data_IF_056164596471
#
_entry.id   IF_056164596471
#
_cell.length_a   1.000
_cell.length_b   1.000
_cell.length_c   1.000
_cell.angle_alpha   90.00
_cell.angle_beta   90.00
_cell.angle_gamma   90.00
#
_symmetry.space_group_name_H-M   'P 1'
#
loop_
_entity.id
_entity.type
_entity.pdbx_description
1 polymer ?
#
# COMPACT_ATOMS: atom_id res chain seq x y z
N UNK A 1 -11.65 -2.29 16.96
CA UNK A 1 -10.87 -2.37 17.53
C UNK A 1 -10.46 -3.75 16.68
N UNK A 2 -9.03 -4.01 16.14
CA UNK A 2 -8.97 -5.36 15.66
C UNK A 2 -7.30 -5.20 16.11
N UNK A 3 -7.05 -6.13 15.10
CA UNK A 3 -5.19 -6.48 15.13
C UNK A 3 -5.24 -6.76 13.59
N UNK A 4 -4.18 -6.21 12.98
CA UNK A 4 -3.70 -6.62 11.46
C UNK A 4 -2.32 -6.77 11.60
N UNK A 5 -2.13 -7.81 10.86
CA UNK A 5 -0.97 -8.42 11.20
C UNK A 5 -0.15 -8.22 9.67
N UNK A 6 0.97 -7.91 9.70
CA UNK A 6 1.62 -7.92 7.99
C UNK A 6 3.02 -8.90 8.62
N UNK A 7 3.36 -9.96 7.33
CA UNK A 7 4.46 -10.43 7.81
C UNK A 7 5.03 -10.76 6.16
N UNK A 8 6.68 -10.74 5.85
CA UNK A 8 6.74 -11.20 5.04
C UNK A 8 7.94 -12.14 4.90
N UNK A 9 7.87 -13.43 4.04
CA UNK A 9 8.62 -14.60 4.01
C UNK A 9 8.92 -15.02 2.66
N UNK A 10 10.45 -15.71 2.86
CA UNK A 10 10.71 -16.62 1.61
C UNK A 10 10.04 -17.86 1.30
N UNK A 11 9.39 -18.44 0.34
CA UNK A 11 8.99 -19.85 0.01
C UNK A 11 9.22 -20.01 -0.65
N UNK A 12 9.79 -21.42 -0.72
CA UNK A 12 9.51 -22.21 -2.47
C UNK A 12 8.69 -23.10 -2.65
N UNK A 13 7.73 -22.93 -3.60
CA UNK A 13 6.83 -23.58 -4.11
C UNK A 13 7.11 -24.61 -4.74
N UNK A 14 6.69 -26.04 -4.46
CA UNK A 14 6.58 -27.03 -5.15
C UNK A 14 6.12 -27.41 -6.44
N UNK A 15 6.66 -28.49 -7.21
CA UNK A 15 5.92 -28.78 -8.20
C UNK A 15 4.58 -29.24 -8.44
N UNK A 16 4.31 -30.06 -7.27
CA UNK A 16 2.79 -30.61 -6.85
C UNK A 16 1.65 -29.59 -6.42
N UNK A 17 2.49 -28.72 -6.19
CA UNK A 17 1.37 -27.42 -5.14
C UNK A 17 0.85 -27.13 -7.00
N UNK A 18 1.29 -26.55 -7.93
CA UNK A 18 0.76 -26.73 -9.42
C UNK A 18 -0.72 -27.31 -9.47
N UNK A 19 -0.74 -28.11 -9.19
CA UNK A 19 -2.29 -29.14 -9.11
C UNK A 19 -3.43 -28.42 -8.55
N UNK A 20 -3.29 -28.16 -7.43
CA UNK A 20 -4.09 -27.59 -6.50
C UNK A 20 -4.23 -26.33 -7.19
N UNK A 21 -3.57 -25.57 -7.18
CA UNK A 21 -3.11 -24.05 -7.79
C UNK A 21 -2.29 -23.73 -8.92
N UNK A 22 -3.96 -24.01 -10.28
CA UNK A 22 -3.04 -23.85 -11.58
C UNK A 22 -2.65 -22.04 -11.71
N UNK A 23 -2.70 -21.49 -11.12
CA UNK A 23 -2.14 -19.76 -11.34
C UNK A 23 -1.10 -19.61 -10.39
N UNK A 24 -0.23 -20.83 -9.83
CA UNK A 24 0.91 -20.55 -9.49
C UNK A 24 2.16 -21.37 -10.45
N UNK A 25 3.62 -20.69 -9.51
CA UNK A 25 4.31 -21.21 -10.43
C UNK A 25 5.78 -21.68 -9.29
N UNK A 26 6.09 -22.80 -10.13
CA UNK A 26 7.43 -23.53 -8.72
C UNK A 26 8.71 -22.66 -8.75
N UNK A 27 8.95 -23.02 -7.71
CA UNK A 27 10.54 -22.21 -7.22
C UNK A 27 10.42 -21.13 -6.43
N UNK A 28 11.55 -19.92 -6.32
CA UNK A 28 11.47 -19.34 -4.89
C UNK A 28 10.35 -18.12 -4.83
N UNK A 29 9.72 -17.94 -4.52
CA UNK A 29 8.96 -16.76 -4.07
C UNK A 29 9.23 -16.29 -3.06
N UNK A 30 8.52 -14.75 -2.94
CA UNK A 30 8.24 -13.72 -1.41
C UNK A 30 6.79 -14.30 -1.49
N UNK A 31 6.39 -14.11 -0.15
CA UNK A 31 5.15 -14.10 0.45
C UNK A 31 5.16 -12.97 1.54
N UNK A 32 4.12 -11.89 0.63
CA UNK A 32 3.83 -10.98 1.61
C UNK A 32 1.93 -11.49 2.12
N UNK A 33 2.51 -12.09 3.46
CA UNK A 33 1.08 -12.37 3.84
C UNK A 33 0.14 -10.85 5.27
N UNK A 34 -1.08 -10.54 4.18
CA UNK A 34 -1.98 -9.68 5.60
C UNK A 34 -3.25 -10.11 6.17
N UNK A 35 -2.58 -10.55 7.26
CA UNK A 35 -3.85 -10.87 8.15
C UNK A 35 -4.97 -9.89 8.95
N UNK A 36 -5.97 -10.10 9.06
CA UNK A 36 -6.49 -9.12 10.09
C UNK A 36 -7.48 -9.91 11.09
N UNK A 37 -7.93 -9.77 12.14
CA UNK A 37 -9.26 -10.30 13.48
C UNK A 37 -10.34 -9.61 13.56
N UNK A 38 -10.75 -9.34 11.44
CA UNK A 38 -12.13 -8.69 11.29
C UNK A 38 -13.40 -9.80 11.78
N UNK A 39 -14.13 -9.23 11.22
CA UNK A 39 -15.36 -10.15 10.65
C UNK A 39 -15.56 -11.08 10.07
N UNK A 40 -14.35 -11.43 9.21
CA UNK A 40 -14.21 -12.73 8.29
C UNK A 40 -14.63 -12.05 6.54
N UNK A 41 -14.86 -12.78 5.77
CA UNK A 41 -16.02 -12.98 4.53
C UNK A 41 -16.63 -14.53 4.34
N UNK A 42 -17.62 -14.67 3.95
CA UNK A 42 -18.71 -15.92 3.42
C UNK A 42 -17.64 -16.19 1.78
N UNK A 43 -18.47 -17.76 1.78
CA UNK A 43 -17.85 -17.85 -0.05
C UNK A 43 -18.06 -17.13 -0.96
N UNK A 44 -19.38 -16.62 -0.63
CA UNK A 44 -19.94 -15.80 -1.90
C UNK A 44 -19.06 -14.25 -2.00
N UNK A 45 -18.78 -14.15 -1.10
CA UNK A 45 -17.73 -12.43 -0.77
C UNK A 45 -16.60 -13.06 -1.30
N UNK A 46 -16.03 -13.86 -1.13
CA UNK A 46 -14.23 -14.30 -1.20
C UNK A 46 -14.45 -14.35 -3.09
N UNK A 47 -15.44 -15.10 -3.25
CA UNK A 47 -15.43 -15.09 -4.93
C UNK A 47 -15.68 -14.18 -6.01
N UNK A 48 -15.67 -13.05 -5.14
CA UNK A 48 -16.04 -11.66 -5.90
C UNK A 48 -15.37 -10.73 -5.41
N UNK A 49 -14.55 -10.82 -4.67
CA UNK A 49 -13.59 -9.90 -3.56
C UNK A 49 -12.68 -9.14 -4.87
N UNK A 50 -12.14 -9.54 -6.10
CA UNK A 50 -11.40 -9.19 -7.38
C UNK A 50 -12.09 -8.99 -7.98
N UNK A 51 -13.45 -8.76 -8.37
CA UNK A 51 -14.39 -7.96 -9.38
C UNK A 51 -13.99 -6.93 -9.50
N UNK A 52 -13.75 -6.04 -10.23
CA UNK A 52 -14.10 -4.21 -10.29
C UNK A 52 -15.21 -3.57 -9.80
N UNK A 53 -15.39 -3.01 -9.16
CA UNK A 53 -16.81 -2.07 -8.34
C UNK A 53 -17.20 -2.89 -7.06
N UNK A 54 -16.80 -4.37 -7.25
CA UNK A 54 -17.69 -5.10 -6.16
C UNK A 54 -16.95 -4.86 -4.92
N UNK A 55 -18.19 -4.46 -4.01
CA UNK A 55 -18.04 -3.93 -2.24
C UNK A 55 -19.39 -4.60 -1.79
N UNK A 56 -18.65 -4.61 -0.49
CA UNK A 56 -20.09 -4.47 0.65
C UNK A 56 -20.28 -3.81 1.19
N UNK A 57 -19.62 -2.91 1.29
CA UNK A 57 -19.80 -1.29 2.34
C UNK A 57 -21.07 -0.54 1.11
N UNK A 58 -21.72 0.26 2.17
CA UNK A 58 -22.38 0.85 1.72
C UNK A 58 -21.97 1.87 0.67
N UNK A 59 -23.36 2.47 -0.27
CA UNK A 59 -23.09 3.05 -1.28
C UNK A 59 -22.42 4.65 -0.69
N UNK A 60 -20.83 4.74 -1.83
CA UNK A 60 -20.30 6.04 -1.45
C UNK A 60 -18.71 6.01 -0.21
N UNK A 61 -19.05 4.73 0.60
CA UNK A 61 -17.86 4.41 1.14
C UNK A 61 -17.22 3.30 0.54
N UNK A 62 -16.90 2.73 -0.61
CA UNK A 62 -15.85 2.09 -0.68
C UNK A 62 -16.35 2.14 -2.39
N UNK A 63 -15.07 1.93 -3.50
CA UNK A 63 -14.83 2.24 -4.88
C UNK A 63 -15.24 0.84 -5.45
N UNK A 64 -14.72 -0.05 -4.45
CA UNK A 64 -14.52 -2.23 -4.93
C UNK A 64 -13.72 -1.55 -6.17
N UNK A 65 -12.92 -1.15 -6.24
CA UNK A 65 -11.63 -1.42 -7.21
C UNK A 65 -10.40 -1.31 -6.18
N UNK A 66 -9.94 -1.44 -5.06
CA UNK A 66 -8.72 -1.42 -3.99
C UNK A 66 -7.88 -3.09 -4.60
N UNK A 67 -9.06 -3.95 -4.46
CA UNK A 67 -7.95 -5.81 -4.33
C UNK A 67 -8.48 -5.79 -5.97
N UNK A 68 -9.20 -5.72 -6.28
CA UNK A 68 -9.39 -5.97 -8.08
C UNK A 68 -7.80 -4.99 -8.67
N UNK A 69 -7.25 -3.65 -8.30
CA UNK A 69 -6.20 -3.31 -8.51
C UNK A 69 -5.12 -3.85 -8.03
N UNK A 70 -5.24 -4.52 -6.68
CA UNK A 70 -3.59 -5.43 -6.35
C UNK A 70 -3.65 -6.59 -7.31
N UNK A 71 -4.76 -7.42 -7.31
CA UNK A 71 -4.79 -8.72 -8.02
C UNK A 71 -4.19 -8.24 -9.37
N UNK A 72 -4.50 -7.40 -10.11
CA UNK A 72 -3.96 -6.79 -11.58
C UNK A 72 -2.75 -6.80 -11.34
N UNK A 73 -2.00 -6.05 -10.54
CA UNK A 73 -0.37 -5.61 -10.23
C UNK A 73 0.09 -6.73 -9.80
N UNK A 74 -0.57 -7.92 -8.67
CA UNK A 74 0.33 -8.92 -8.58
C UNK A 74 0.21 -9.52 -10.17
N UNK A 75 -0.37 -9.78 -11.01
CA UNK A 75 -0.63 -10.79 -11.71
C UNK A 75 0.45 -10.28 -13.09
N UNK A 76 0.51 -8.91 -13.25
CA UNK A 76 1.41 -8.43 -13.95
C UNK A 76 2.84 -8.42 -13.59
N UNK A 77 3.29 -9.08 -12.41
CA UNK A 77 4.62 -9.17 -11.99
C UNK A 77 4.32 -10.76 -11.27
N UNK A 78 3.61 -11.58 -12.34
CA UNK A 78 3.56 -13.01 -12.22
C UNK A 78 3.59 -14.05 -11.15
N UNK A 79 2.81 -12.89 -10.05
CA UNK A 79 2.45 -13.70 -8.85
C UNK A 79 1.28 -13.89 -9.01
N UNK A 80 0.50 -14.40 -8.03
CA UNK A 80 -1.04 -14.51 -7.47
C UNK A 80 -0.99 -13.97 -5.98
N UNK A 81 -2.23 -14.35 -5.70
CA UNK A 81 -3.04 -14.19 -4.48
C UNK A 81 -3.89 -15.36 -3.80
N UNK A 82 -3.33 -15.48 -3.01
CA UNK A 82 -4.33 -16.26 -1.95
C UNK A 82 -5.16 -15.86 -0.79
N UNK A 83 -6.33 -16.28 -0.63
CA UNK A 83 -7.22 -15.79 0.31
C UNK A 83 -8.28 -16.42 1.05
N UNK A 84 -7.97 -16.68 2.34
CA UNK A 84 -8.86 -17.75 3.60
C UNK A 84 -9.27 -16.62 4.59
N UNK A 85 -10.64 -16.82 4.56
CA UNK A 85 -11.63 -16.11 5.87
C UNK A 85 -12.21 -17.41 6.03
N UNK A 86 -12.44 -16.79 7.78
CA UNK A 86 -13.53 -17.66 8.14
C UNK A 86 -14.81 -16.73 8.76
N UNK A 87 -15.74 -16.52 8.38
CA UNK A 87 -17.05 -15.73 8.56
C UNK A 87 -16.95 -15.58 10.04
N UNK A 88 -17.42 -14.27 10.70
CA UNK A 88 -17.47 -14.19 12.01
C UNK A 88 -15.69 -13.42 13.02
N UNK A 89 -15.04 -13.95 12.33
CA UNK A 89 -13.11 -14.16 12.67
C UNK A 89 -12.65 -13.62 12.22
N UNK A 90 -12.07 -13.83 10.55
CA UNK A 90 -10.67 -13.29 10.34
C UNK A 90 -10.65 -13.47 8.57
N UNK A 91 -9.69 -12.31 8.21
CA UNK A 91 -9.31 -12.87 6.94
C UNK A 91 -7.49 -12.96 6.78
N UNK A 92 -7.18 -13.54 5.43
CA UNK A 92 -5.67 -13.67 5.24
C UNK A 92 -5.54 -13.61 3.41
N UNK A 93 -4.98 -12.52 3.74
CA UNK A 93 -4.43 -12.76 2.11
C UNK A 93 -2.77 -12.65 1.95
N UNK A 94 -2.35 -13.88 1.41
CA UNK A 94 -1.20 -14.02 1.25
C UNK A 94 -0.53 -13.73 -0.94
N UNK A 95 -0.21 -12.57 -0.78
CA UNK A 95 0.52 -11.77 -2.37
C UNK A 95 2.07 -12.67 -2.35
N UNK A 96 1.89 -13.78 -3.35
CA UNK A 96 3.04 -14.36 -3.96
C UNK A 96 3.46 -13.92 -5.07
N UNK A 97 5.01 -13.56 -5.09
CA UNK A 97 5.34 -12.41 -5.81
C UNK A 97 6.82 -13.25 -6.15
N UNK A 98 7.13 -13.83 -8.01
CA UNK A 98 8.57 -14.10 -8.00
C UNK A 98 9.78 -13.85 -7.51
N UNK A 99 10.63 -14.48 -6.56
CA UNK A 99 11.72 -13.93 -6.00
C UNK A 99 12.63 -13.31 -7.34
N UNK A 100 13.37 -12.76 -7.05
CA UNK A 100 14.11 -11.83 -8.23
C UNK A 100 15.65 -13.02 -7.81
N UNK A 101 16.51 -13.60 -9.06
CA UNK A 101 17.57 -14.27 -9.28
C UNK A 101 18.52 -13.50 -8.80
N UNK A 102 18.59 -12.24 -8.70
CA UNK A 102 19.69 -11.50 -8.30
C UNK A 102 19.82 -11.40 -7.01
N UNK A 103 20.83 -11.91 -6.63
CA UNK A 103 21.11 -11.49 -4.88
C UNK A 103 20.84 -9.67 -4.66
N UNK A 104 19.81 -9.48 -4.03
CA UNK A 104 19.70 -8.28 -3.19
C UNK A 104 21.29 -7.87 -2.82
N UNK A 105 21.60 -6.92 -3.19
CA UNK A 105 23.12 -6.16 -2.43
C UNK A 105 22.42 -6.04 -1.21
N UNK A 106 23.15 -6.23 -0.40
CA UNK A 106 22.47 -6.44 1.19
C UNK A 106 22.50 -4.39 1.26
N UNK A 107 20.91 -4.54 1.39
CA UNK A 107 20.47 -2.87 1.41
C UNK A 107 21.29 -2.88 2.65
N UNK A 108 22.43 -1.63 2.55
CA UNK A 108 22.86 -0.93 3.29
C UNK A 108 21.64 -1.13 4.38
N UNK A 109 22.59 -1.60 5.46
CA UNK A 109 21.75 -1.31 6.89
C UNK A 109 22.06 -0.55 7.48
N UNK A 110 21.15 1.02 6.98
CA UNK A 110 21.04 2.33 7.53
C UNK A 110 20.10 1.63 8.46
N UNK A 111 20.10 1.05 9.26
CA UNK A 111 19.50 0.27 10.27
C UNK A 111 20.27 1.19 11.15
N UNK A 112 20.42 2.76 11.55
CA UNK A 112 20.12 3.24 12.25
C UNK A 112 18.93 3.60 12.94
N UNK A 113 18.26 2.93 13.30
CA UNK A 113 16.81 3.32 14.02
C UNK A 113 17.21 4.89 14.35
N UNK A 114 16.62 5.50 14.07
CA UNK A 114 16.24 7.05 14.15
C UNK A 114 18.03 8.03 14.02
N UNK A 115 18.55 7.81 12.83
CA UNK A 115 18.84 9.08 12.76
C UNK A 115 18.18 10.14 12.42
N UNK A 116 17.69 10.96 13.01
CA UNK A 116 16.96 12.28 13.05
C UNK A 116 16.99 12.32 11.67
N UNK A 117 15.40 12.59 11.21
CA UNK A 117 15.41 12.89 9.63
C UNK A 117 15.80 14.67 9.73
N UNK A 118 17.00 14.40 9.09
CA UNK A 118 17.59 16.13 9.04
C UNK A 118 17.22 16.61 7.55
N UNK A 119 16.10 17.43 8.60
CA UNK A 119 14.82 18.24 7.85
C UNK A 119 15.99 19.56 7.08
N UNK A 120 15.19 19.47 6.38
CA UNK A 120 15.38 20.91 5.41
C UNK A 120 15.34 22.32 6.22
N UNK A 121 15.39 23.49 5.70
CA UNK A 121 15.18 24.51 5.96
C UNK A 121 14.36 25.14 4.67
N UNK A 122 14.51 24.86 4.00
CA UNK A 122 13.78 25.33 2.01
C UNK A 122 12.32 25.43 2.52
N UNK A 123 11.61 26.03 2.08
CA UNK A 123 10.48 26.67 1.65
C UNK A 123 9.57 25.92 0.67
N UNK A 124 8.02 24.54 0.89
CA UNK A 124 7.88 23.89 0.47
C UNK A 124 6.41 24.42 0.09
N UNK A 125 5.68 24.03 -1.18
CA UNK A 125 4.66 23.84 -1.35
C UNK A 125 3.92 22.87 -1.55
N UNK A 126 2.89 22.38 -0.87
CA UNK A 126 1.79 21.35 -0.65
C UNK A 126 0.50 21.44 -1.38
N UNK A 127 0.75 20.76 -2.50
CA UNK A 127 -0.87 20.61 -3.37
C UNK A 127 -2.02 19.75 -3.09
N UNK A 128 -2.81 19.67 -2.72
CA UNK A 128 -3.75 18.25 -2.17
C UNK A 128 -4.99 19.07 -2.42
N UNK A 129 -5.96 18.83 -2.74
CA UNK A 129 -7.24 19.00 -2.86
C UNK A 129 -8.40 18.37 -1.24
N UNK A 130 -7.53 16.59 -0.52
CA UNK A 130 -8.25 16.54 0.32
C UNK A 130 -8.02 16.97 1.40
N UNK A 131 -8.69 17.98 2.06
CA UNK A 131 -8.28 18.29 3.34
C UNK A 131 -6.96 18.09 4.27
N UNK A 132 -7.67 16.51 4.85
CA UNK A 132 -6.70 15.65 5.75
C UNK A 132 -5.57 15.17 5.39
N UNK A 133 -5.79 15.12 3.69
CA UNK A 133 -4.34 14.70 3.44
C UNK A 133 -3.22 16.04 3.27
N UNK A 134 -3.97 16.71 3.10
CA UNK A 134 -3.61 18.64 2.94
C UNK A 134 -2.97 18.96 4.47
N UNK A 135 -3.46 18.31 5.59
CA UNK A 135 -3.27 19.23 6.69
C UNK A 135 -1.82 17.98 7.25
N UNK A 136 -2.13 17.00 6.98
CA UNK A 136 -1.37 15.41 7.50
C UNK A 136 0.37 16.06 6.66
N UNK A 137 0.48 15.98 5.33
CA UNK A 137 1.75 16.40 4.71
C UNK A 137 2.19 17.63 5.68
N UNK A 138 1.45 18.64 5.52
CA UNK A 138 1.82 20.20 6.02
C UNK A 138 2.74 19.37 7.58
N UNK A 139 1.93 19.26 8.27
CA UNK A 139 2.07 18.34 10.02
C UNK A 139 3.73 17.95 9.67
N UNK A 140 3.92 17.04 8.78
CA UNK A 140 5.05 15.75 8.86
C UNK A 140 6.17 17.06 8.15
N UNK A 141 5.97 17.75 7.14
CA UNK A 141 7.39 18.62 7.25
C UNK A 141 7.44 19.78 7.96
N UNK A 142 7.20 20.22 8.62
CA UNK A 142 7.06 21.20 9.62
C UNK A 142 7.48 20.34 10.93
N UNK A 143 6.99 19.63 11.16
CA UNK A 143 7.97 18.33 12.16
C UNK A 143 9.55 17.85 11.63
N UNK A 144 9.47 17.87 9.87
CA UNK A 144 11.20 17.62 9.75
C UNK A 144 11.78 19.30 9.31
N UNK A 145 11.59 19.98 9.71
CA UNK A 145 11.85 21.60 10.06
C UNK A 145 11.71 21.90 8.75
N UNK A 146 11.13 21.75 7.81
CA UNK A 146 10.34 22.57 6.43
C UNK A 146 9.48 23.85 6.82
N UNK A 147 9.65 25.08 5.85
CA UNK A 147 8.55 25.83 6.04
C UNK A 147 7.78 25.01 4.63
N UNK A 148 6.55 24.91 5.14
CA UNK A 148 5.38 25.28 4.42
C UNK A 148 4.31 25.89 3.63
N UNK A 149 3.91 25.93 2.84
CA UNK A 149 2.74 26.73 2.03
C UNK A 149 1.85 25.57 1.45
N UNK A 150 0.41 25.69 1.72
CA UNK A 150 -0.09 24.80 1.38
C UNK A 150 -1.42 25.55 0.31
N UNK A 151 -1.95 25.18 -0.75
CA UNK A 151 -2.90 25.13 -0.99
C UNK A 151 -4.08 24.05 -1.51
N UNK A 152 -5.09 24.18 -1.68
CA UNK A 152 -6.42 22.94 -2.28
C UNK A 152 -6.32 22.70 -3.54
N UNK A 153 -5.49 23.52 -4.37
CA UNK A 153 -5.99 23.26 -6.18
C UNK A 153 -4.75 23.86 -6.85
N UNK A 154 -4.80 23.69 -7.95
CA UNK A 154 -3.87 24.47 -9.01
C UNK A 154 -3.60 25.69 -8.99
N UNK A 155 -5.37 26.57 -8.97
CA UNK A 155 -5.17 27.94 -8.99
C UNK A 155 -4.70 28.66 -7.44
N UNK A 156 -5.08 28.07 -6.55
CA UNK A 156 -4.53 28.34 -5.43
C UNK A 156 -2.83 28.45 -5.39
N UNK A 157 -2.41 27.07 -5.63
CA UNK A 157 -0.87 27.17 -5.79
C UNK A 157 -0.48 28.30 -6.45
N UNK A 158 -0.78 28.79 -7.77
CA UNK A 158 -0.30 30.07 -8.45
C UNK A 158 -0.31 30.55 -7.73
N UNK A 159 -1.53 31.39 -7.29
CA UNK A 159 -1.85 32.57 -6.04
C UNK A 159 -0.80 32.79 -5.33
N UNK A 160 -0.10 31.23 -4.20
CA UNK A 160 0.54 31.20 -3.29
C UNK A 160 1.77 31.55 -3.70
N UNK A 161 2.50 30.78 -4.86
CA UNK A 161 3.88 31.36 -5.60
C UNK A 161 3.96 32.47 -6.32
N UNK A 162 2.75 33.20 -6.72
CA UNK A 162 2.79 34.84 -7.23
C UNK A 162 2.98 35.74 -5.69
N UNK A 163 2.48 35.59 -5.17
CA UNK A 163 2.58 36.00 -3.22
C UNK A 163 3.98 36.03 -3.01
N UNK A 164 4.29 35.24 -3.26
CA UNK A 164 5.86 34.39 -2.39
C UNK A 164 6.91 34.27 -3.49
N UNK A 165 7.36 35.08 -4.22
CA UNK A 165 7.91 35.31 -5.37
C UNK A 165 9.85 34.55 -4.61
N UNK A 166 9.93 33.54 -5.67
CA UNK A 166 11.91 33.35 -5.14
C UNK A 166 11.40 32.46 -3.62
N UNK A 167 10.30 32.31 -2.69
CA UNK A 167 10.48 32.02 -1.47
C UNK A 167 10.13 30.56 -1.58
N UNK A 168 9.43 29.84 -2.59
CA UNK A 168 9.28 28.08 -2.51
C UNK A 168 10.95 27.48 -3.56
N UNK A 169 11.65 26.87 -2.58
CA UNK A 169 12.65 26.16 -3.12
C UNK A 169 12.82 24.75 -4.42
#
# INVERSE_FOLDING_TARGET
GGTLTVSLSGIDIPKDYIESHPESRPGPHVCLCVADSGCGMDAYVIGRIFEPFFTTKEVGKGTGLGLATVYGIVKQHGGWVEVSSKSGCCYTFNVLLPASAETAKPAHEDTTPNAPVTGGKETILVVEDEPVLREMAQMILEECGYKVFVAANGREAIEVWERHPNSVD
#
